data_IF_475294958484
#
_entry.id   IF_475294958484
#
_cell.length_a   1.000
_cell.length_b   1.000
_cell.length_c   1.000
_cell.angle_alpha   90.00
_cell.angle_beta   90.00
_cell.angle_gamma   90.00
#
_symmetry.space_group_name_H-M   'P 1'
#
loop_
_entity.id
_entity.type
_entity.pdbx_description
1 polymer ?
#
# COMPACT_ATOMS: atom_id res chain seq x y z
N UNK A 1 27.58 -14.84 -24.48
CA UNK A 1 26.52 -14.34 -23.51
C UNK A 1 26.18 -13.34 -23.47
N UNK A 2 24.97 -13.43 -22.85
CA UNK A 2 23.78 -12.34 -23.77
C UNK A 2 23.97 -10.92 -22.08
N UNK A 3 24.35 -9.62 -23.04
CA UNK A 3 24.55 -8.51 -22.13
C UNK A 3 22.94 -8.01 -21.58
N UNK A 4 22.99 -7.69 -20.10
CA UNK A 4 22.13 -7.44 -19.36
C UNK A 4 22.12 -5.72 -19.47
N UNK A 5 21.47 -5.19 -20.56
CA UNK A 5 21.33 -4.02 -20.64
C UNK A 5 20.59 -3.02 -19.57
N UNK A 6 21.09 -2.57 -18.58
CA UNK A 6 20.68 -2.33 -17.19
C UNK A 6 20.08 -0.80 -17.53
N UNK A 7 18.87 -0.61 -18.55
CA UNK A 7 17.89 0.46 -18.37
C UNK A 7 18.40 1.00 -16.77
N UNK A 8 18.39 2.76 -17.52
CA UNK A 8 18.78 3.50 -15.95
C UNK A 8 17.38 3.52 -15.33
N UNK A 9 17.93 3.61 -14.43
CA UNK A 9 16.74 3.32 -12.99
C UNK A 9 15.44 4.50 -12.72
N UNK A 10 15.99 5.77 -13.14
CA UNK A 10 15.61 6.79 -12.74
C UNK A 10 14.12 7.33 -13.18
N UNK A 11 13.92 6.37 -14.22
CA UNK A 11 12.38 6.73 -15.34
C UNK A 11 11.37 5.74 -14.63
N UNK A 12 11.14 4.84 -13.39
CA UNK A 12 10.41 4.04 -13.28
C UNK A 12 9.78 4.78 -11.97
N UNK A 13 8.52 5.44 -12.61
CA UNK A 13 7.33 6.09 -11.73
C UNK A 13 7.06 4.63 -11.08
N UNK A 14 6.12 4.55 -10.05
CA UNK A 14 5.60 3.78 -9.24
C UNK A 14 3.73 3.75 -9.69
N UNK A 15 3.30 2.98 -10.49
CA UNK A 15 1.80 3.04 -11.08
C UNK A 15 0.63 2.54 -9.78
N UNK A 16 0.18 3.25 -10.27
CA UNK A 16 -1.51 2.44 -8.94
C UNK A 16 -1.68 1.63 -9.40
N UNK A 17 -2.34 0.46 -9.08
CA UNK A 17 -2.59 -0.84 -8.89
C UNK A 17 -4.02 -1.19 -8.48
N UNK A 18 -5.23 -1.69 -8.54
CA UNK A 18 -6.11 -2.02 -7.81
C UNK A 18 -6.34 -3.24 -7.01
N UNK A 19 -6.43 -2.80 -6.14
CA UNK A 19 -6.69 -3.81 -4.79
C UNK A 19 -7.61 -5.17 -5.51
N UNK A 20 -7.58 -6.29 -5.33
CA UNK A 20 -8.41 -7.29 -5.97
C UNK A 20 -9.90 -8.03 -4.91
N UNK A 21 -9.48 -6.96 -3.61
CA UNK A 21 -10.54 -7.20 -2.88
C UNK A 21 -11.26 -5.82 -2.87
N UNK A 22 -10.79 -4.78 -2.76
CA UNK A 22 -11.86 -3.67 -2.26
C UNK A 22 -11.44 -2.89 -3.63
N UNK A 23 -11.33 -3.18 -5.23
CA UNK A 23 -10.79 -2.38 -6.05
C UNK A 23 -10.30 -1.22 -5.90
N UNK A 24 -9.82 -0.27 -4.66
CA UNK A 24 -9.33 1.02 -4.01
C UNK A 24 -7.34 0.75 -4.75
N UNK A 25 -7.30 2.01 -5.72
CA UNK A 25 -6.10 2.06 -6.61
C UNK A 25 -5.05 2.31 -5.37
N UNK A 26 -3.87 1.44 -5.00
CA UNK A 26 -2.42 0.90 -4.39
C UNK A 26 -1.19 1.61 -5.39
N UNK A 27 0.12 1.25 -4.45
CA UNK A 27 0.95 1.73 -5.23
C UNK A 27 1.49 0.28 -4.76
N UNK A 28 1.21 -0.46 -3.57
CA UNK A 28 2.11 -1.50 -3.10
C UNK A 28 0.63 -2.91 -2.69
N UNK A 29 0.86 -4.42 -3.26
CA UNK A 29 0.33 -5.21 -3.23
C UNK A 29 0.63 -6.17 -2.07
N UNK A 30 -0.28 -6.51 -1.20
CA UNK A 30 0.37 -8.00 -0.38
C UNK A 30 -0.17 -8.73 -1.08
N UNK A 31 -0.20 -9.90 -1.46
CA UNK A 31 -0.92 -11.33 -1.97
C UNK A 31 -2.32 -10.16 -3.08
N UNK A 32 -1.91 -9.58 -3.85
CA UNK A 32 -3.20 -9.11 -4.28
C UNK A 32 -4.00 -7.82 -3.36
N UNK A 33 -3.72 -7.56 -2.40
CA UNK A 33 -4.66 -7.03 -1.37
C UNK A 33 -3.89 -5.52 -1.04
N UNK A 34 -4.69 -4.23 -0.36
CA UNK A 34 -3.78 -3.28 -0.21
C UNK A 34 -3.99 -3.49 1.12
N UNK A 35 -3.33 -2.18 1.61
CA UNK A 35 -2.62 -2.28 3.11
C UNK A 35 -3.88 -2.65 4.24
N UNK A 36 -4.66 -1.72 3.73
CA UNK A 36 -6.19 -1.85 4.57
C UNK A 36 -7.04 -2.57 4.18
N UNK A 37 -6.96 -3.70 3.33
CA UNK A 37 -7.81 -5.11 3.58
C UNK A 37 -6.82 -5.76 3.96
N UNK A 38 -5.41 -5.51 4.17
CA UNK A 38 -4.34 -6.67 4.96
C UNK A 38 -4.77 -6.18 6.49
N UNK A 39 -4.98 -5.29 6.89
CA UNK A 39 -5.05 -4.95 7.75
C UNK A 39 -6.45 -5.30 8.82
N UNK A 40 -7.70 -5.41 7.68
CA UNK A 40 -8.85 -5.78 7.80
C UNK A 40 -8.85 -7.19 8.42
N UNK A 41 -8.12 -8.09 7.73
CA UNK A 41 -7.75 -9.09 7.91
C UNK A 41 -6.75 -9.44 9.07
N UNK A 42 -5.57 -8.78 9.37
CA UNK A 42 -5.13 -8.63 10.81
C UNK A 42 -5.54 -9.04 12.03
N UNK A 43 -6.73 -8.02 11.81
CA UNK A 43 -7.47 -7.42 13.36
C UNK A 43 -8.60 -7.53 12.80
N UNK A 44 -8.97 -8.73 12.42
CA UNK A 44 -10.89 -9.03 12.55
C UNK A 44 -11.56 -9.42 13.35
N UNK A 45 -10.63 -9.86 14.66
CA UNK A 45 -10.99 -10.13 15.75
C UNK A 45 -11.22 -8.81 16.46
N UNK A 46 -10.59 -7.80 16.24
CA UNK A 46 -10.96 -6.55 17.22
C UNK A 46 -10.97 -5.70 16.20
N UNK A 47 -12.57 -4.65 16.79
CA UNK A 47 -12.60 -3.79 15.09
C UNK A 47 -12.18 -2.40 16.13
N UNK A 48 -11.79 -2.39 17.24
CA UNK A 48 -11.44 -1.16 17.72
C UNK A 48 -10.20 -1.41 17.65
N UNK A 49 -9.42 -1.91 17.92
CA UNK A 49 -7.73 -2.28 17.08
C UNK A 49 -7.43 -1.69 15.77
N UNK A 50 -8.52 -2.37 14.81
CA UNK A 50 -8.63 -2.15 13.71
C UNK A 50 -8.46 -0.59 13.10
N UNK A 51 -9.82 -0.02 13.71
CA UNK A 51 -10.17 1.34 13.88
C UNK A 51 -8.63 2.38 14.42
N UNK A 52 -8.30 1.91 15.38
CA UNK A 52 -7.40 2.66 15.88
C UNK A 52 -5.97 2.88 15.10
N UNK A 53 -5.59 1.64 14.29
CA UNK A 53 -4.76 1.53 13.17
C UNK A 53 -4.97 2.12 12.27
N UNK A 54 -5.92 2.72 11.20
CA UNK A 54 -6.25 3.15 10.76
C UNK A 54 -6.42 4.88 10.62
N UNK A 55 -6.28 5.15 11.74
CA UNK A 55 -6.61 6.12 12.08
C UNK A 55 -5.05 7.27 12.41
N UNK A 56 -4.34 6.42 12.81
CA UNK A 56 -3.04 6.50 13.13
C UNK A 56 -2.30 6.74 11.64
N UNK A 57 -2.33 5.60 10.76
CA UNK A 57 -1.79 5.60 9.24
C UNK A 57 -2.36 7.35 8.43
N UNK A 58 -3.53 7.32 8.52
CA UNK A 58 -4.40 8.32 7.89
C UNK A 58 -3.37 9.84 8.55
N UNK A 59 -3.28 10.28 9.49
CA UNK A 59 -2.50 10.91 10.25
C UNK A 59 -1.41 10.83 10.19
N UNK A 60 -0.64 10.17 9.80
CA UNK A 60 0.78 9.66 9.75
C UNK A 60 0.69 10.31 7.99
N UNK A 61 0.24 9.79 7.41
CA UNK A 61 0.28 10.10 5.65
C UNK A 61 -0.14 11.37 6.16
N UNK A 62 -1.18 12.86 6.47
CA UNK A 62 -1.22 13.83 6.54
C UNK A 62 -0.06 14.26 7.06
N UNK A 63 0.94 13.78 8.39
CA UNK A 63 2.03 14.96 8.44
C UNK A 63 2.83 14.72 7.37
N UNK A 64 3.24 13.70 6.35
CA UNK A 64 4.00 13.32 5.89
C UNK A 64 3.59 14.21 4.15
N UNK A 65 2.69 14.38 4.08
CA UNK A 65 2.35 15.24 3.16
C UNK A 65 2.36 16.60 2.89
N UNK A 66 2.19 17.27 4.41
CA UNK A 66 2.17 18.61 4.97
C UNK A 66 3.93 19.14 5.27
N UNK A 67 4.61 18.53 5.60
CA UNK A 67 5.51 18.42 5.96
C UNK A 67 7.04 18.10 4.73
#
# INVERSE_FOLDING_TARGET
>A
MAEIEVRDRADMLAELIACESCSAPTLLRIAGLCADCIAGIGLAADRTAYEAWRRRVSEEIERRATG
#
